data_IF_207951443417
#
_entry.id   IF_207951443417
#
_cell.length_a   1.000
_cell.length_b   1.000
_cell.length_c   1.000
_cell.angle_alpha   90.00
_cell.angle_beta   90.00
_cell.angle_gamma   90.00
#
_symmetry.space_group_name_H-M   'P 1'
#
loop_
_entity.id
_entity.type
_entity.pdbx_description
1 polymer ?
#
# COMPACT_ATOMS: atom_id res chain seq x y z
N UNK A 1 -7.13 16.11 -50.93
CA UNK A 1 -5.44 16.55 -50.40
C UNK A 1 -5.61 17.40 -48.91
N UNK A 2 -5.58 16.87 -48.09
CA UNK A 2 -5.63 16.94 -46.50
C UNK A 2 -3.83 17.02 -46.65
N UNK A 3 -3.71 18.28 -46.74
CA UNK A 3 -1.86 18.12 -46.57
C UNK A 3 -1.60 19.34 -45.43
N UNK A 4 -0.67 18.12 -44.62
CA UNK A 4 0.16 18.80 -43.18
C UNK A 4 -0.51 19.68 -42.63
N UNK A 5 -1.51 19.45 -41.61
CA UNK A 5 -2.18 20.02 -40.64
C UNK A 5 -1.02 19.33 -39.30
N UNK A 6 0.07 20.55 -39.19
CA UNK A 6 0.98 19.66 -38.23
C UNK A 6 0.43 19.81 -36.50
N UNK A 7 -0.80 20.55 -36.46
CA UNK A 7 -1.15 20.54 -35.27
C UNK A 7 -2.75 18.93 -34.62
N UNK A 8 -3.09 18.88 -36.23
CA UNK A 8 -3.87 17.64 -36.01
C UNK A 8 -3.03 16.44 -36.27
N UNK A 9 -1.50 16.37 -36.68
CA UNK A 9 -0.84 15.72 -36.65
C UNK A 9 -0.30 15.49 -34.82
N UNK A 10 0.04 16.29 -34.21
CA UNK A 10 0.11 16.24 -33.54
C UNK A 10 -0.86 15.83 -32.28
N UNK A 11 -1.92 16.08 -32.27
CA UNK A 11 -3.11 15.71 -31.71
C UNK A 11 -3.68 14.41 -31.84
N UNK A 12 -3.72 13.48 -33.22
CA UNK A 12 -3.47 12.56 -33.38
C UNK A 12 -2.20 11.41 -32.96
N UNK A 13 -1.23 12.14 -32.87
CA UNK A 13 0.48 11.50 -32.11
C UNK A 13 0.40 11.62 -30.82
N UNK A 14 -0.50 12.43 -30.16
CA UNK A 14 -1.19 12.91 -28.79
C UNK A 14 -1.98 10.99 -28.18
N UNK A 15 -3.51 11.25 -29.32
CA UNK A 15 -4.44 10.37 -28.87
C UNK A 15 -3.61 9.26 -29.13
N UNK A 16 -2.88 8.96 -30.08
CA UNK A 16 -2.49 7.68 -30.64
C UNK A 16 -1.41 7.17 -28.83
N UNK A 17 -1.14 8.04 -28.76
CA UNK A 17 0.31 8.00 -27.42
C UNK A 17 -0.76 7.61 -26.32
N UNK A 18 -1.81 8.47 -25.89
CA UNK A 18 -3.05 7.80 -25.08
C UNK A 18 -3.40 6.55 -25.60
N UNK A 19 -3.50 5.90 -26.42
CA UNK A 19 -3.85 4.71 -26.79
C UNK A 19 -2.95 3.68 -26.61
N UNK A 20 -1.54 4.13 -26.68
CA UNK A 20 -0.31 3.22 -26.54
C UNK A 20 0.01 3.31 -25.28
N UNK A 21 -0.62 4.20 -24.48
CA UNK A 21 -0.15 3.23 -22.85
C UNK A 21 -1.33 2.44 -22.75
N UNK A 22 -0.32 0.76 -22.24
CA UNK A 22 -1.00 -0.50 -22.53
C UNK A 22 -2.37 -0.51 -21.50
N UNK A 23 -3.20 -0.52 -22.03
CA UNK A 23 -4.90 -0.93 -21.65
C UNK A 23 -4.25 -1.28 -20.15
N UNK A 24 -4.52 -0.80 -18.64
CA UNK A 24 -4.11 -1.09 -17.65
C UNK A 24 -5.43 -2.28 -17.00
N UNK A 25 -4.92 -3.69 -17.25
CA UNK A 25 -6.09 -4.69 -16.84
C UNK A 25 -5.64 -5.18 -15.35
N UNK A 26 -6.65 -4.73 -14.76
CA UNK A 26 -6.72 -5.61 -13.23
C UNK A 26 -7.59 -6.51 -13.30
N UNK A 27 -6.93 -7.53 -11.88
CA UNK A 27 -7.36 -8.97 -11.86
C UNK A 27 -8.99 -8.64 -11.75
N UNK A 28 -9.69 -7.75 -11.31
CA UNK A 28 -10.75 -7.78 -11.34
C UNK A 28 -12.02 -8.61 -12.30
N UNK A 29 -11.95 -8.42 -13.10
CA UNK A 29 -12.80 -9.37 -14.11
C UNK A 29 -12.49 -10.74 -13.89
N UNK A 30 -11.04 -11.05 -13.40
CA UNK A 30 -10.77 -12.44 -13.49
C UNK A 30 -11.06 -13.28 -11.66
N UNK A 31 -11.71 -12.61 -10.79
CA UNK A 31 -12.13 -12.97 -9.55
C UNK A 31 -13.37 -14.50 -9.57
N UNK A 32 -13.95 -14.56 -10.27
CA UNK A 32 -15.41 -15.70 -10.35
C UNK A 32 -14.22 -16.71 -11.64
N UNK A 33 -13.26 -16.39 -11.99
CA UNK A 33 -12.60 -17.93 -12.53
C UNK A 33 -12.17 -18.58 -11.71
N UNK A 34 -12.82 -20.10 -11.81
CA UNK A 34 -12.26 -21.27 -11.08
C UNK A 34 -11.04 -21.19 -10.98
N UNK A 35 -9.84 -21.40 -12.07
CA UNK A 35 -8.37 -21.49 -12.18
C UNK A 35 -7.91 -20.36 -11.20
N UNK A 36 -8.09 -18.88 -11.74
CA UNK A 36 -7.89 -18.06 -11.03
C UNK A 36 -7.82 -18.05 -9.26
N UNK A 37 -8.93 -18.59 -8.84
CA UNK A 37 -9.01 -19.14 -7.66
C UNK A 37 -8.59 -20.27 -6.89
N UNK A 38 -8.44 -20.98 -8.18
CA UNK A 38 -7.19 -22.02 -7.84
C UNK A 38 -6.01 -21.62 -7.13
N UNK A 39 -5.34 -20.72 -8.02
CA UNK A 39 -4.21 -19.99 -8.00
C UNK A 39 -4.07 -19.87 -6.85
N UNK A 40 -5.05 -19.32 -5.85
CA UNK A 40 -5.56 -18.24 -4.93
C UNK A 40 -4.95 -19.71 -3.55
N UNK A 41 -4.84 -21.14 -3.63
CA UNK A 41 -5.05 -22.07 -2.66
C UNK A 41 -3.34 -22.21 -2.95
N UNK A 42 -3.21 -22.86 -1.20
CA UNK A 42 -3.85 -23.01 -0.49
C UNK A 42 -3.77 -21.40 0.43
N UNK A 43 -4.50 -20.96 1.19
CA UNK A 43 -5.19 -19.52 2.00
C UNK A 43 -4.29 -19.66 2.98
N UNK A 44 -2.83 -18.69 3.21
CA UNK A 44 -2.40 -18.42 4.00
C UNK A 44 -2.88 -16.88 5.11
N UNK A 45 -2.83 -17.50 6.29
CA UNK A 45 -2.99 -16.56 6.70
C UNK A 45 -2.25 -15.47 8.09
N UNK A 46 -1.66 -14.38 7.48
CA UNK A 46 -1.25 -13.55 8.48
C UNK A 46 -1.39 -12.71 9.91
N UNK A 47 -0.38 -13.12 11.19
CA UNK A 47 -0.86 -12.18 12.23
C UNK A 47 -0.62 -11.07 12.01
N UNK A 48 -1.28 -10.17 12.13
CA UNK A 48 -0.71 -8.41 12.63
C UNK A 48 -0.83 -8.07 14.01
N UNK A 49 0.31 -6.99 14.64
CA UNK A 49 0.30 -6.68 15.42
C UNK A 49 0.04 -5.63 14.99
N UNK A 50 -1.04 -5.05 15.90
CA UNK A 50 -1.43 -2.94 15.47
C UNK A 50 -1.10 -1.95 16.70
N UNK A 51 -0.75 -1.24 16.37
CA UNK A 51 -0.38 0.17 17.04
C UNK A 51 -1.49 1.27 16.90
N UNK A 52 -1.94 2.25 18.01
CA UNK A 52 -2.61 2.74 17.64
C UNK A 52 -2.75 3.99 18.58
N UNK A 53 -3.14 5.19 17.44
CA UNK A 53 -3.51 6.48 19.00
C UNK A 53 -4.76 6.73 19.18
N UNK A 54 -4.82 7.94 20.09
CA UNK A 54 -6.74 8.01 20.39
C UNK A 54 -7.28 8.64 19.30
N UNK A 55 -6.76 8.52 18.17
CA UNK A 55 -7.73 9.06 16.87
C UNK A 55 -8.31 7.72 16.59
N UNK A 56 -7.70 6.31 16.46
CA UNK A 56 -9.08 5.42 16.33
C UNK A 56 -9.42 4.14 17.30
N UNK A 57 -10.22 3.45 17.08
CA UNK A 57 -10.27 2.52 17.87
C UNK A 57 -10.79 1.61 17.78
N UNK A 58 -10.45 0.10 18.67
CA UNK A 58 -9.70 -1.29 17.82
C UNK A 58 -10.87 -1.96 17.55
N UNK A 59 -12.27 -1.20 16.94
CA UNK A 59 -13.28 -2.17 16.25
C UNK A 59 -13.17 -1.52 14.73
N UNK A 60 -12.81 -0.17 14.75
CA UNK A 60 -12.10 0.54 13.41
C UNK A 60 -11.24 0.00 13.10
N UNK A 61 -9.96 -0.27 13.95
CA UNK A 61 -8.59 -1.22 13.12
C UNK A 61 -9.41 -2.45 12.62
N UNK A 62 -10.11 -3.16 12.82
CA UNK A 62 -10.53 -4.44 12.90
C UNK A 62 -11.42 -4.35 11.96
N UNK A 63 -12.32 -3.69 11.28
CA UNK A 63 -12.84 -3.50 10.30
C UNK A 63 -12.12 -3.09 9.32
N UNK A 64 -10.80 -2.17 9.30
CA UNK A 64 -10.42 -1.88 8.44
C UNK A 64 -9.09 -3.28 7.75
N UNK A 65 -9.18 -4.04 8.69
CA UNK A 65 -8.60 -5.26 8.36
C UNK A 65 -8.74 -6.29 8.13
N UNK A 66 -10.04 -6.34 8.51
CA UNK A 66 -11.34 -6.99 7.76
C UNK A 66 -11.46 -6.91 6.09
N UNK A 67 -11.86 -5.33 5.60
CA UNK A 67 -12.11 -5.26 4.38
C UNK A 67 -10.95 -5.45 3.62
N UNK A 68 -9.30 -5.32 4.03
CA UNK A 68 -8.26 -5.42 3.79
C UNK A 68 -7.97 -6.41 3.08
N UNK A 69 -8.24 -7.42 4.35
CA UNK A 69 -8.29 -8.95 3.93
C UNK A 69 -9.48 -9.98 3.16
N UNK A 70 -10.62 -9.39 2.84
CA UNK A 70 -11.39 -9.67 2.05
C UNK A 70 -10.75 -9.26 0.61
N UNK A 71 -9.97 -8.30 0.17
CA UNK A 71 -9.67 -8.10 -0.98
C UNK A 71 -8.49 -8.75 -1.39
N UNK A 72 -7.19 -8.87 -0.15
CA UNK A 72 -5.95 -9.69 -0.13
C UNK A 72 -6.93 -11.83 -0.63
N UNK A 73 -7.81 -11.89 0.19
CA UNK A 73 -7.89 -13.12 0.23
C UNK A 73 -8.46 -13.32 -1.38
N UNK A 74 -9.34 -12.29 -1.86
CA UNK A 74 -10.14 -12.14 -3.16
C UNK A 74 -8.87 -12.58 -4.57
N UNK A 75 -7.68 -12.04 -4.29
CA UNK A 75 -6.70 -11.47 -4.97
C UNK A 75 -6.08 -12.40 -4.92
N UNK A 76 -5.16 -13.32 -3.94
CA UNK A 76 -4.33 -13.98 -3.64
C UNK A 76 -3.92 -14.66 -2.42
N UNK A 77 -5.38 -15.07 -2.22
CA UNK A 77 -5.60 -15.90 -1.33
C UNK A 77 -4.70 -16.07 -0.17
N UNK A 78 -4.38 -14.35 0.78
CA UNK A 78 -4.23 -14.07 2.13
C UNK A 78 -5.37 -13.44 2.47
N UNK A 79 -5.26 -14.43 3.71
CA UNK A 79 -6.38 -13.19 4.96
C UNK A 79 -4.90 -13.03 6.16
N UNK A 80 -5.68 -11.45 7.05
CA UNK A 80 -5.47 -11.67 7.76
C UNK A 80 -5.98 -11.58 9.04
N UNK A 81 -5.15 -11.54 10.00
CA UNK A 81 -5.71 -11.94 11.77
C UNK A 81 -5.00 -10.64 12.42
N UNK A 82 -5.83 -9.46 13.12
CA UNK A 82 -5.45 -8.84 14.11
C UNK A 82 -5.30 -9.88 15.69
N UNK A 83 -3.88 -9.94 16.24
CA UNK A 83 -3.79 -10.98 17.46
C UNK A 83 -3.58 -9.81 17.91
N UNK A 84 -2.77 -8.73 18.22
CA UNK A 84 -3.06 -7.51 19.09
C UNK A 84 -3.09 -6.04 18.84
N UNK A 85 -3.93 -5.13 19.78
CA UNK A 85 -3.56 -3.90 19.41
C UNK A 85 -3.52 -3.05 20.59
N UNK A 86 -2.29 -2.21 20.65
CA UNK A 86 -1.43 -1.36 21.65
C UNK A 86 -1.63 -0.44 21.22
N UNK A 87 -1.59 0.85 22.19
CA UNK A 87 -1.40 2.29 22.17
C UNK A 87 -0.04 2.32 21.65
N UNK A 88 0.15 3.32 21.15
CA UNK A 88 1.77 3.49 20.64
C UNK A 88 2.33 4.87 21.93
N UNK A 89 3.34 4.96 21.91
CA UNK A 89 4.09 6.31 22.58
C UNK A 89 5.06 6.85 21.38
N UNK A 90 5.29 6.22 20.54
CA UNK A 90 5.45 7.28 18.92
C UNK A 90 4.46 7.86 18.66
N UNK A 91 5.44 9.31 18.86
CA UNK A 91 4.50 10.73 17.81
C UNK A 91 4.92 10.74 16.73
N UNK A 92 3.32 11.20 15.98
CA UNK A 92 3.48 11.77 14.39
C UNK A 92 4.56 12.73 14.06
N UNK A 93 5.51 12.65 13.07
CA UNK A 93 6.48 13.40 12.59
C UNK A 93 6.19 13.18 10.79
N UNK A 94 6.79 14.90 10.35
CA UNK A 94 6.61 14.15 9.09
C UNK A 94 7.79 13.52 8.24
N UNK A 95 8.99 13.38 8.91
CA UNK A 95 10.14 12.32 8.96
C UNK A 95 9.82 11.04 8.98
N UNK A 96 9.45 10.37 8.07
CA UNK A 96 8.98 9.18 7.68
C UNK A 96 10.06 8.01 8.24
N UNK A 97 11.34 8.19 7.51
CA UNK A 97 12.24 7.42 8.32
C UNK A 97 12.81 7.35 9.58
N UNK A 98 12.28 8.55 10.71
CA UNK A 98 12.39 8.75 11.79
C UNK A 98 11.23 7.62 12.61
N UNK A 99 10.20 7.87 11.80
CA UNK A 99 8.53 7.57 12.16
C UNK A 99 9.48 5.67 12.29
N UNK A 100 9.14 5.32 10.98
CA UNK A 100 9.18 3.78 11.12
C UNK A 100 10.58 2.93 11.97
N UNK A 101 11.75 4.09 12.09
CA UNK A 101 12.66 3.96 12.92
C UNK A 101 11.92 3.57 14.41
N UNK A 102 11.13 4.91 14.82
CA UNK A 102 10.48 4.85 16.01
C UNK A 102 9.76 3.31 16.35
N UNK A 103 8.86 3.32 15.34
CA UNK A 103 8.25 2.05 15.49
C UNK A 103 8.88 1.03 15.51
N UNK A 104 10.22 0.49 14.97
CA UNK A 104 10.33 -0.46 15.24
C UNK A 104 11.05 -0.36 16.66
N UNK A 105 11.35 0.32 17.05
CA UNK A 105 12.16 0.45 18.45
C UNK A 105 11.27 0.02 19.21
N UNK A 106 9.73 0.49 19.14
CA UNK A 106 9.00 0.47 19.94
C UNK A 106 8.44 -1.13 20.15
N UNK A 107 8.50 -1.67 19.21
CA UNK A 107 8.00 -2.87 19.04
C UNK A 107 9.05 -3.90 19.15
N UNK A 108 10.02 -4.19 19.28
CA UNK A 108 11.41 -4.47 19.87
C UNK A 108 11.83 -4.19 21.29
N UNK A 109 11.46 -3.43 21.77
CA UNK A 109 10.92 -2.96 23.51
C UNK A 109 9.77 -3.56 23.86
N UNK A 110 8.90 -4.01 23.24
CA UNK A 110 7.94 -4.57 23.37
C UNK A 110 8.09 -6.38 23.31
N UNK A 111 8.52 -6.85 22.19
CA UNK A 111 9.08 -8.29 22.28
C UNK A 111 10.18 -8.40 23.62
N UNK A 112 10.66 -7.50 23.69
CA UNK A 112 11.54 -8.04 24.75
C UNK A 112 11.22 -7.97 26.27
N UNK A 113 9.98 -7.12 26.28
CA UNK A 113 9.25 -6.66 27.42
C UNK A 113 8.73 -7.63 27.95
N UNK A 114 7.66 -8.26 26.94
CA UNK A 114 6.80 -8.88 26.76
C UNK A 114 6.77 -9.80 26.44
N UNK A 115 7.17 -10.43 24.99
CA UNK A 115 7.15 -11.84 24.34
C UNK A 115 8.32 -12.88 24.53
N UNK A 116 9.56 -12.32 25.82
CA UNK A 116 10.47 -12.87 26.00
C UNK A 116 11.35 -13.06 24.41
N UNK A 117 11.17 -11.92 23.54
CA UNK A 117 11.98 -11.86 22.08
C UNK A 117 11.10 -12.81 21.51
N UNK A 118 10.55 -13.36 21.36
CA UNK A 118 9.68 -14.14 20.28
C UNK A 118 8.48 -13.53 19.62
N UNK A 119 9.42 -12.83 18.59
CA UNK A 119 8.38 -12.53 17.06
C UNK A 119 7.40 -13.50 16.49
N UNK A 120 6.05 -13.36 16.76
CA UNK A 120 5.08 -14.47 16.32
C UNK A 120 4.51 -13.82 15.43
N UNK A 121 4.53 -12.40 15.31
CA UNK A 121 3.67 -12.02 13.97
C UNK A 121 4.64 -11.74 12.69
N UNK A 122 3.38 -11.80 11.50
CA UNK A 122 4.04 -11.31 9.72
C UNK A 122 3.81 -10.02 9.93
N UNK A 123 3.06 -9.03 10.52
CA UNK A 123 2.91 -7.45 10.08
C UNK A 123 2.69 -6.61 11.50
N UNK A 124 3.09 -5.58 11.38
CA UNK A 124 3.52 -4.70 12.45
C UNK A 124 2.62 -3.32 11.57
N UNK A 125 1.63 -3.11 11.98
CA UNK A 125 0.66 -1.86 11.16
C UNK A 125 0.56 -0.64 12.28
N UNK A 126 1.07 0.20 12.35
CA UNK A 126 0.59 1.64 13.06
C UNK A 126 -0.14 2.67 12.56
N UNK A 127 -1.56 2.19 13.38
CA UNK A 127 -2.11 3.51 13.30
C UNK A 127 -2.60 4.46 13.29
N UNK A 128 -1.46 5.65 13.32
CA UNK A 128 -1.05 7.03 13.28
C UNK A 128 -2.13 7.93 12.85
N UNK A 129 -3.94 7.89 13.30
CA UNK A 129 -4.59 8.78 12.38
C UNK A 129 -4.50 10.16 12.85
N UNK A 130 -4.28 10.81 12.25
CA UNK A 130 -4.07 12.27 12.11
C UNK A 130 -5.38 12.64 12.97
N UNK A 131 -5.14 13.67 13.78
CA UNK A 131 -6.49 14.47 14.47
C UNK A 131 -6.60 15.85 13.43
N UNK A 132 -8.20 16.14 13.42
CA UNK A 132 -7.87 17.17 12.65
C UNK A 132 -7.66 18.75 12.31
N UNK A 133 -6.56 18.73 13.13
CA UNK A 133 -5.73 20.02 13.38
C UNK A 133 -4.22 19.65 12.39
N UNK A 134 -3.73 18.45 12.64
CA UNK A 134 -2.80 18.10 11.96
C UNK A 134 -3.52 17.17 10.28
N UNK A 135 -4.18 17.11 10.14
CA UNK A 135 -5.03 17.03 8.87
C UNK A 135 -5.02 17.96 8.15
N UNK A 136 -5.54 19.45 8.57
CA UNK A 136 -5.84 20.61 8.35
C UNK A 136 -4.14 21.15 7.67
N UNK A 137 -3.30 21.17 8.09
CA UNK A 137 -2.34 21.29 8.43
C UNK A 137 -1.07 20.32 6.98
N UNK A 138 -1.50 19.28 6.57
CA UNK A 138 -1.32 18.74 6.02
C UNK A 138 -2.04 18.86 4.43
N UNK A 139 -2.90 18.84 4.36
CA UNK A 139 -3.83 19.18 3.30
C UNK A 139 -3.07 21.31 2.26
N UNK A 140 -3.02 21.74 3.62
CA UNK A 140 -1.91 22.67 3.08
C UNK A 140 -0.59 22.79 2.69
N UNK A 141 0.09 22.05 3.20
CA UNK A 141 1.04 21.61 2.41
C UNK A 141 0.85 20.61 0.96
N UNK A 142 0.41 20.04 1.25
CA UNK A 142 -0.65 19.41 -0.67
C UNK A 142 -0.56 20.40 -1.03
N UNK A 143 -1.57 21.45 -0.87
CA UNK A 143 -1.95 22.63 -1.74
C UNK A 143 -0.34 23.03 -2.42
N UNK A 144 1.17 23.09 -1.60
CA UNK A 144 1.88 23.46 -2.43
C UNK A 144 2.63 22.62 -3.43
N UNK A 145 1.82 21.30 -3.58
CA UNK A 145 2.49 20.29 -4.61
C UNK A 145 4.01 19.82 -3.95
N UNK A 146 3.73 19.62 -2.24
CA UNK A 146 5.17 19.05 -1.96
C UNK A 146 4.21 17.52 -1.69
N UNK A 147 4.94 16.74 -1.79
CA UNK A 147 4.61 15.30 -1.69
C UNK A 147 4.05 14.82 -0.73
N UNK A 148 3.34 14.33 -0.12
CA UNK A 148 2.99 13.77 1.80
C UNK A 148 2.45 12.25 1.59
N UNK A 149 3.37 11.25 2.27
CA UNK A 149 3.08 9.96 2.11
C UNK A 149 1.75 9.61 3.09
N UNK A 150 0.58 8.74 2.54
CA UNK A 150 -0.64 8.55 3.12
C UNK A 150 -0.36 6.92 3.84
N UNK A 151 0.63 6.15 3.32
CA UNK A 151 0.67 5.14 4.02
C UNK A 151 2.61 4.34 3.78
N UNK A 152 3.06 4.35 4.56
CA UNK A 152 4.33 3.57 4.30
C UNK A 152 4.90 2.88 5.11
N UNK A 153 6.12 1.78 4.11
CA UNK A 153 6.26 0.60 4.16
C UNK A 153 7.95 0.66 4.71
N UNK A 154 8.19 -0.67 5.73
CA UNK A 154 9.87 -0.25 5.62
C UNK A 154 10.71 -1.03 4.32
N UNK A 155 11.39 -0.62 3.69
CA UNK A 155 12.37 -1.22 2.75
C UNK A 155 12.81 -2.32 3.05
N UNK A 156 13.14 -2.74 4.10
CA UNK A 156 14.29 -3.78 4.70
C UNK A 156 13.43 -4.96 4.99
N UNK A 157 12.67 -5.36 6.19
CA UNK A 157 11.48 -6.61 6.08
C UNK A 157 10.65 -6.46 5.41
N UNK A 158 10.13 -5.56 4.73
CA UNK A 158 8.62 -5.30 4.40
C UNK A 158 7.52 -5.93 4.88
N UNK A 159 7.21 -5.29 6.14
CA UNK A 159 6.75 -5.90 7.54
C UNK A 159 5.96 -4.53 8.77
N UNK A 160 6.76 -3.63 8.35
CA UNK A 160 6.52 -2.71 9.20
C UNK A 160 5.69 -1.43 8.29
N UNK A 161 5.30 -0.95 8.62
CA UNK A 161 4.16 -0.09 8.10
C UNK A 161 3.28 0.80 8.99
N UNK A 162 3.30 2.38 8.53
CA UNK A 162 2.69 3.03 9.25
C UNK A 162 1.83 3.95 8.28
N UNK A 163 0.11 3.74 8.59
CA UNK A 163 -1.15 4.19 8.28
C UNK A 163 -1.36 5.77 8.93
N UNK A 164 -2.00 7.09 8.20
CA UNK A 164 -2.33 8.21 8.93
C UNK A 164 -3.62 8.23 8.49
N UNK A 165 -4.34 7.48 7.66
CA UNK A 165 -5.96 7.70 7.66
C UNK A 165 -6.45 6.45 8.03
N UNK A 166 -8.00 6.28 7.83
CA UNK A 166 -8.77 5.45 8.27
C UNK A 166 -9.44 4.40 7.12
N UNK A 167 -8.85 4.51 5.68
CA UNK A 167 -8.86 4.02 4.59
C UNK A 167 -8.19 2.87 3.88
N UNK A 168 -9.12 1.37 4.10
CA UNK A 168 -8.60 0.19 3.84
C UNK A 168 -7.81 0.27 2.57
N UNK A 169 -8.19 0.46 1.32
CA UNK A 169 -7.45 1.14 0.08
C UNK A 169 -5.69 1.26 0.67
N UNK A 170 -5.84 2.45 1.66
CA UNK A 170 -4.11 2.61 1.74
C UNK A 170 -3.28 1.54 2.31
N UNK A 171 -4.24 0.69 3.27
CA UNK A 171 -3.33 -0.54 4.28
C UNK A 171 -3.31 -1.57 2.95
N UNK A 172 -4.19 -1.81 2.21
CA UNK A 172 -4.57 -2.58 1.05
C UNK A 172 -3.15 -2.61 -0.09
N UNK A 173 -2.52 -0.97 -0.25
CA UNK A 173 -1.94 -0.71 -0.98
C UNK A 173 0.00 -1.13 -0.20
N UNK A 174 0.02 -0.95 0.92
CA UNK A 174 1.16 -0.94 1.85
C UNK A 174 1.26 -2.34 1.95
N UNK A 175 0.23 -3.50 2.11
CA UNK A 175 0.67 -4.33 2.42
C UNK A 175 0.69 -5.00 1.11
N UNK A 176 0.32 -4.74 -0.59
CA UNK A 176 0.69 -5.50 -1.12
C UNK A 176 1.93 -4.92 -1.39
N UNK A 177 3.10 -3.98 -1.23
CA UNK A 177 4.35 -4.11 -1.15
C UNK A 177 5.24 -5.22 -0.44
N UNK A 178 4.61 -6.00 0.65
CA UNK A 178 5.25 -6.95 1.49
C UNK A 178 5.62 -8.17 0.48
N UNK A 179 4.83 -8.24 -0.58
CA UNK A 179 4.72 -9.00 -1.88
C UNK A 179 5.62 -8.51 -3.10
N UNK A 180 5.33 -7.35 -4.09
CA UNK A 180 5.86 -7.05 -4.41
C UNK A 180 7.31 -6.50 -4.34
N UNK A 181 8.30 -6.79 -4.20
CA UNK A 181 9.64 -6.52 -4.05
C UNK A 181 10.44 -6.11 -5.58
N UNK A 182 10.04 -6.03 -6.81
CA UNK A 182 10.80 -6.22 -7.82
C UNK A 182 10.49 -4.82 -8.02
N UNK A 183 9.67 -3.62 -7.48
CA UNK A 183 9.44 -2.36 -8.14
C UNK A 183 8.45 -1.86 -6.63
N UNK A 184 8.40 -0.46 -6.97
CA UNK A 184 7.62 0.31 -5.85
C UNK A 184 6.51 0.53 -6.20
N UNK A 185 6.16 1.10 -7.62
CA UNK A 185 4.82 1.52 -7.80
C UNK A 185 4.90 0.91 -9.40
N UNK A 186 3.44 0.78 -9.34
CA UNK A 186 3.40 0.30 -11.20
C UNK A 186 2.35 0.78 -11.88
N UNK A 187 2.23 1.49 -12.81
CA UNK A 187 1.28 2.32 -13.91
C UNK A 187 -0.11 1.32 -13.20
N UNK A 188 -0.55 0.71 -13.04
CA UNK A 188 -1.22 -0.03 -12.99
C UNK A 188 -2.28 -0.96 -11.94
N UNK A 189 -3.50 -0.61 -11.68
CA UNK A 189 -4.06 -0.91 -10.57
C UNK A 189 -4.23 -0.18 -9.32
N UNK A 190 -4.13 -0.86 -8.24
CA UNK A 190 -4.19 -0.92 -6.73
C UNK A 190 -2.25 -0.36 -6.43
N UNK A 191 -1.04 -0.59 -6.97
CA UNK A 191 0.26 -0.34 -7.04
C UNK A 191 0.30 1.12 -7.66
N UNK A 192 -0.77 1.80 -8.29
CA UNK A 192 -0.32 2.98 -9.05
C UNK A 192 0.12 4.44 -7.67
N UNK A 193 0.92 4.94 -8.27
CA UNK A 193 1.52 5.62 -7.36
C UNK A 193 0.32 6.86 -6.85
N UNK A 194 -0.13 7.35 -5.49
CA UNK A 194 -1.20 8.37 -4.67
C UNK A 194 -0.75 9.82 -5.09
N UNK A 195 0.63 9.70 -5.42
CA UNK A 195 1.24 11.23 -6.19
C UNK A 195 1.03 11.59 -7.67
N UNK A 196 0.51 10.78 -8.33
CA UNK A 196 -0.17 11.13 -9.86
C UNK A 196 -1.74 11.70 -9.65
N UNK A 197 -2.53 11.51 -8.35
CA UNK A 197 -3.52 12.29 -8.44
C UNK A 197 -3.06 13.77 -7.74
N UNK A 198 -2.01 14.16 -7.55
CA UNK A 198 -1.76 15.61 -7.53
C UNK A 198 -1.81 16.86 -8.06
N UNK A 199 -2.52 16.46 -9.56
CA UNK A 199 -2.60 17.41 -10.70
C UNK A 199 -3.76 17.66 -10.62
N UNK A 200 -3.90 18.89 -10.38
CA UNK A 200 -5.78 19.66 -10.24
C UNK A 200 -6.31 19.01 -11.50
N UNK A 201 -6.36 19.30 -12.61
CA UNK A 201 -6.69 19.13 -14.01
C UNK A 201 -7.19 17.48 -14.00
N UNK A 202 -5.96 16.14 -13.16
CA UNK A 202 -6.59 14.86 -13.61
C UNK A 202 -7.44 14.32 -12.13
N UNK A 203 -7.78 14.86 -11.25
CA UNK A 203 -8.50 14.55 -10.19
C UNK A 203 -9.71 13.99 -10.18
N UNK A 204 -10.56 14.42 -11.47
CA UNK A 204 -11.94 14.08 -11.88
C UNK A 204 -11.41 12.60 -12.10
N UNK A 205 -10.46 11.93 -12.71
CA UNK A 205 -10.51 10.16 -12.87
C UNK A 205 -9.61 9.66 -11.90
N UNK A 206 -10.37 8.90 -10.71
CA UNK A 206 -10.35 8.54 -10.03
C UNK A 206 -10.28 7.08 -10.10
N UNK A 207 -8.49 6.60 -10.54
CA UNK A 207 -7.82 5.53 -10.67
C UNK A 207 -8.03 4.85 -9.70
N UNK A 208 -8.74 5.22 -8.27
CA UNK A 208 -8.19 4.23 -7.52
C UNK A 208 -8.56 2.52 -7.57
N UNK A 209 -7.93 1.95 -7.83
CA UNK A 209 -8.62 -0.14 -7.87
C UNK A 209 -8.09 -0.09 -6.51
N UNK A 210 -9.07 -1.44 -6.25
CA UNK A 210 -8.49 -1.98 -5.19
C UNK A 210 -7.84 -3.05 -5.49
N UNK A 211 -8.26 -3.17 -7.05
CA UNK A 211 -7.02 -4.97 -7.71
C UNK A 211 -6.18 -4.71 -8.40
N UNK A 212 -4.95 -5.56 -7.88
CA UNK A 212 -3.51 -5.59 -8.75
C UNK A 212 -3.86 -5.67 -10.04
N UNK A 213 -2.58 -4.98 -11.16
CA UNK A 213 -2.34 -5.46 -12.12
C UNK A 213 -1.87 -6.82 -12.11
N UNK A 214 -2.39 -7.63 -13.26
CA UNK A 214 -1.89 -8.69 -13.76
C UNK A 214 -0.61 -8.84 -13.64
N UNK A 215 0.50 -8.50 -13.49
CA UNK A 215 2.27 -9.03 -13.08
C UNK A 215 1.96 -8.77 -11.91
N UNK A 216 2.09 -7.58 -11.17
CA UNK A 216 2.00 -7.32 -9.64
C UNK A 216 1.27 -8.65 -9.11
N UNK A 217 0.32 -9.39 -9.44
CA UNK A 217 -0.47 -10.37 -8.85
C UNK A 217 0.45 -11.75 -9.13
N UNK A 218 1.17 -11.90 -10.46
CA UNK A 218 1.93 -12.63 -10.15
C UNK A 218 3.09 -12.61 -9.45
N UNK A 219 4.29 -12.07 -9.25
CA UNK A 219 5.09 -11.79 -8.24
C UNK A 219 4.29 -11.58 -7.08
N UNK A 220 3.14 -10.89 -6.34
CA UNK A 220 2.58 -11.01 -5.19
C UNK A 220 2.02 -12.99 -4.93
N UNK A 221 1.83 -13.81 -5.48
CA UNK A 221 1.57 -15.11 -5.64
C UNK A 221 3.18 -15.84 -5.26
N UNK A 222 3.93 -15.24 -6.14
CA UNK A 222 5.08 -15.84 -5.80
C UNK A 222 5.97 -15.81 -4.50
N UNK A 223 5.44 -14.55 -4.27
CA UNK A 223 6.03 -14.21 -2.74
C UNK A 223 5.08 -14.71 -1.94
N UNK A 224 3.73 -15.02 -1.81
CA UNK A 224 2.55 -15.56 -0.95
C UNK A 224 3.20 -16.05 0.35
N UNK A 225 4.24 -17.10 0.51
CA UNK A 225 4.74 -17.69 1.23
C UNK A 225 5.59 -17.31 2.03
N UNK A 226 6.15 -16.33 1.29
CA UNK A 226 7.91 -16.07 1.70
C UNK A 226 8.06 -15.57 3.46
N UNK A 227 9.09 -15.79 4.37
CA UNK A 227 9.43 -15.28 5.64
C UNK A 227 9.23 -14.03 6.12
N UNK A 228 8.30 -13.13 6.14
CA UNK A 228 8.07 -11.56 6.55
C UNK A 228 9.93 -11.25 8.05
N UNK A 229 10.63 -12.45 8.81
CA UNK A 229 11.27 -12.10 9.53
C UNK A 229 12.94 -11.96 8.49
N UNK A 230 13.06 -12.33 7.64
CA UNK A 230 14.05 -12.61 6.53
C UNK A 230 14.26 -10.99 5.45
N UNK A 231 15.53 -10.75 5.79
CA UNK A 231 15.89 -9.62 4.88
C UNK A 231 15.61 -9.26 3.70
N UNK A 232 15.04 -8.67 2.91
CA UNK A 232 14.76 -8.75 1.50
C UNK A 232 15.53 -7.78 0.90
N UNK A 233 15.86 -8.37 -0.84
CA UNK A 233 16.77 -6.83 -1.50
C UNK A 233 15.46 -6.51 -2.67
N UNK A 234 14.79 -5.56 -2.16
CA UNK A 234 14.46 -4.65 -2.85
C UNK A 234 14.65 -4.48 -4.04
N UNK A 235 13.93 -4.50 -5.41
CA UNK A 235 14.48 -4.04 -6.73
C UNK A 235 14.27 -2.36 -6.95
N UNK A 236 15.35 -1.95 -6.53
CA UNK A 236 15.19 -0.50 -7.33
C UNK A 236 14.95 0.40 -6.01
N UNK A 237 15.75 1.08 -5.00
CA UNK A 237 15.55 2.71 -4.58
C UNK A 237 15.45 3.12 -5.78
N UNK A 238 14.20 3.73 -5.76
CA UNK A 238 13.89 4.63 -7.05
C UNK A 238 14.58 5.91 -7.04
N UNK A 239 15.82 6.27 -6.88
CA UNK A 239 15.77 7.54 -7.58
C UNK A 239 14.88 8.54 -8.08
N UNK A 240 14.10 9.11 -7.58
CA UNK A 240 13.56 10.04 -8.25
C UNK A 240 13.92 10.71 -7.47
N UNK A 241 14.51 12.28 -8.41
CA UNK A 241 15.09 13.65 -7.66
C UNK A 241 14.76 14.66 -7.18
#
# INVERSE_FOLDING_TARGET
>A
MIKNNPILKMACIFFISLFLFGCCTTVKNKLNDPVFQTENQPIRTLSIFAYKNNNISDTEIISIVSETSRYLEKQIGVRLEVKKILFSKTEYTFDYEKLLIDLYNEYVEHLNAYENGNDNYDLIVYFHILDPMQFAKEESIKTMMIPVWEGIIDDYYRRYMALKHKDPWILLHEIFHCFILTHDHSDCGIMFPLQGQIFPFLTNLKFRSYYLGNDDRKEALKNKFRNFNNLEKVGCKSEYP
#
